data_IF_525238526006
#
_entry.id   IF_525238526006
#
_cell.length_a   1.000
_cell.length_b   1.000
_cell.length_c   1.000
_cell.angle_alpha   90.00
_cell.angle_beta   90.00
_cell.angle_gamma   90.00
#
_symmetry.space_group_name_H-M   'P 1'
#
loop_
_entity.id
_entity.type
_entity.pdbx_description
1 polymer ?
#
# COMPACT_ATOMS: atom_id res chain seq x y z
N UNK A 1 8.99 -70.76 34.84
CA UNK A 1 9.87 -69.54 34.68
C UNK A 1 8.91 -68.93 33.37
N UNK A 2 8.87 -67.94 33.27
CA UNK A 2 8.11 -67.10 32.25
C UNK A 2 8.62 -66.08 32.04
N UNK A 3 9.60 -66.07 30.77
CA UNK A 3 10.11 -64.58 30.88
C UNK A 3 9.47 -63.46 29.48
N UNK A 4 9.38 -62.54 30.16
CA UNK A 4 9.08 -61.54 30.13
C UNK A 4 9.69 -60.31 29.13
N UNK A 5 8.81 -60.75 27.80
CA UNK A 5 9.28 -59.26 26.87
C UNK A 5 9.46 -58.61 26.87
N UNK A 6 10.49 -57.51 27.30
CA UNK A 6 10.14 -56.02 27.38
C UNK A 6 10.28 -55.30 25.74
N UNK A 7 8.38 -54.52 25.77
CA UNK A 7 8.33 -53.94 24.34
C UNK A 7 8.66 -52.77 24.35
N UNK A 8 9.88 -52.15 23.70
CA UNK A 8 10.51 -50.96 23.50
C UNK A 8 9.35 -50.34 22.81
N UNK A 9 9.08 -48.84 22.91
CA UNK A 9 8.77 -48.11 21.80
C UNK A 9 9.34 -47.80 20.83
N UNK A 10 8.86 -47.82 19.80
CA UNK A 10 9.64 -47.39 18.55
C UNK A 10 9.40 -45.76 18.20
N UNK A 11 10.44 -44.84 18.58
CA UNK A 11 10.75 -44.32 18.25
C UNK A 11 10.84 -43.86 17.03
N UNK A 12 9.39 -42.49 16.36
CA UNK A 12 9.44 -42.29 14.96
C UNK A 12 10.57 -41.68 14.32
N UNK A 13 10.97 -42.35 13.40
CA UNK A 13 11.92 -41.60 12.26
C UNK A 13 11.54 -39.91 12.08
N UNK A 14 12.19 -39.03 12.52
CA UNK A 14 12.90 -38.05 11.83
C UNK A 14 11.90 -36.87 11.35
N UNK A 15 12.00 -36.09 12.98
CA UNK A 15 11.91 -34.82 13.12
C UNK A 15 13.36 -34.10 12.76
N UNK A 16 14.00 -33.69 11.68
CA UNK A 16 14.79 -33.18 11.88
C UNK A 16 14.75 -31.82 12.31
N UNK A 17 14.57 -31.36 13.60
CA UNK A 17 14.97 -30.26 14.56
C UNK A 17 15.86 -29.10 13.36
N UNK A 18 15.27 -28.83 12.54
CA UNK A 18 16.12 -27.35 11.93
C UNK A 18 16.48 -26.05 12.96
N UNK A 19 17.82 -26.63 13.00
CA UNK A 19 18.50 -25.60 14.28
C UNK A 19 18.54 -24.57 13.39
N UNK A 20 17.53 -23.35 14.08
CA UNK A 20 17.72 -22.33 13.76
C UNK A 20 19.07 -21.42 13.92
N UNK A 21 19.59 -21.04 13.11
CA UNK A 21 20.85 -20.33 12.49
C UNK A 21 20.56 -18.93 13.44
N UNK A 22 21.16 -19.01 14.79
CA UNK A 22 21.48 -17.79 15.18
C UNK A 22 21.42 -16.17 14.02
N UNK A 23 21.07 -15.33 14.92
CA UNK A 23 21.03 -13.81 14.20
C UNK A 23 22.04 -13.65 13.70
N UNK A 24 23.23 -13.37 14.29
CA UNK A 24 24.77 -13.27 14.02
C UNK A 24 25.07 -14.12 12.51
N UNK A 25 25.05 -15.65 12.48
CA UNK A 25 25.16 -16.52 11.40
C UNK A 25 24.43 -16.12 10.54
N UNK A 26 23.18 -15.35 10.46
CA UNK A 26 22.75 -14.60 9.15
C UNK A 26 23.17 -13.79 8.37
N UNK A 27 23.99 -12.48 9.47
CA UNK A 27 24.83 -11.74 9.27
C UNK A 27 25.99 -12.03 7.65
N UNK A 28 25.96 -11.10 6.91
CA UNK A 28 27.08 -11.10 5.90
C UNK A 28 28.48 -11.67 6.56
N UNK A 29 29.44 -11.99 5.73
CA UNK A 29 30.56 -12.87 6.15
C UNK A 29 31.36 -11.72 7.16
N UNK A 30 31.56 -10.54 6.25
CA UNK A 30 31.89 -9.21 6.16
C UNK A 30 31.57 -8.41 7.71
N UNK A 31 30.57 -8.09 7.53
CA UNK A 31 29.58 -7.91 9.14
C UNK A 31 30.13 -8.87 10.22
N UNK A 32 30.33 -10.14 10.57
CA UNK A 32 30.54 -10.49 11.39
C UNK A 32 32.36 -10.72 11.43
N UNK A 33 32.81 -10.67 10.29
CA UNK A 33 34.45 -9.92 10.60
C UNK A 33 34.86 -9.70 11.45
N UNK A 34 33.62 -8.26 11.23
CA UNK A 34 34.15 -6.72 11.66
C UNK A 34 33.99 -6.59 13.31
N UNK A 35 32.59 -7.31 13.48
CA UNK A 35 32.78 -7.83 14.73
C UNK A 35 33.73 -8.63 15.50
N UNK A 36 33.89 -9.48 14.86
CA UNK A 36 35.30 -10.56 15.52
C UNK A 36 36.52 -9.66 15.74
N UNK A 37 36.70 -7.88 14.95
CA UNK A 37 37.84 -7.65 15.22
C UNK A 37 37.66 -6.64 16.43
N UNK A 38 36.96 -6.51 16.98
CA UNK A 38 36.31 -5.57 18.00
C UNK A 38 36.20 -6.75 19.19
N UNK A 39 36.22 -7.78 19.50
CA UNK A 39 36.40 -8.79 20.52
C UNK A 39 37.91 -8.89 21.11
N UNK A 40 37.93 -8.58 22.24
CA UNK A 40 39.41 -9.07 23.16
C UNK A 40 39.76 -10.36 22.59
N UNK A 41 41.04 -10.80 22.45
CA UNK A 41 41.40 -11.91 22.51
C UNK A 41 41.04 -13.12 23.94
N UNK A 42 40.32 -13.84 23.01
CA UNK A 42 39.73 -15.30 24.19
C UNK A 42 38.19 -14.93 24.94
N UNK A 43 37.89 -13.42 24.20
CA UNK A 43 36.14 -13.43 24.40
C UNK A 43 35.80 -14.87 23.61
N UNK A 44 34.61 -15.19 23.83
CA UNK A 44 34.11 -16.32 22.54
C UNK A 44 33.08 -15.03 21.79
N UNK A 45 32.24 -15.63 20.84
CA UNK A 45 31.92 -14.83 20.28
C UNK A 45 30.42 -14.62 21.19
N UNK A 46 30.17 -13.32 20.84
CA UNK A 46 28.60 -12.76 21.14
C UNK A 46 27.47 -13.55 21.76
N UNK A 47 27.25 -15.31 21.13
CA UNK A 47 26.45 -15.86 20.33
C UNK A 47 26.51 -16.95 21.34
N UNK A 48 27.49 -17.77 21.75
CA UNK A 48 28.22 -18.84 22.35
C UNK A 48 26.70 -19.38 23.06
N UNK A 49 26.48 -20.25 23.28
CA UNK A 49 25.61 -21.11 24.07
C UNK A 49 25.86 -21.01 25.25
N UNK A 50 25.32 -20.16 26.50
CA UNK A 50 25.71 -19.74 27.93
C UNK A 50 26.22 -18.37 27.89
N UNK A 51 26.64 -17.58 26.94
CA UNK A 51 27.05 -16.20 26.48
C UNK A 51 26.20 -14.91 27.21
N UNK A 52 24.68 -14.96 27.40
CA UNK A 52 23.29 -14.04 27.54
C UNK A 52 24.48 -13.39 28.22
N UNK A 53 24.96 -12.75 29.57
CA UNK A 53 25.22 -11.79 30.27
C UNK A 53 26.40 -10.80 29.69
N UNK A 54 27.47 -10.84 28.34
CA UNK A 54 28.45 -10.19 28.28
C UNK A 54 27.96 -9.58 26.79
N UNK A 55 26.84 -10.61 26.01
CA UNK A 55 26.55 -9.64 25.32
C UNK A 55 25.02 -8.67 24.95
N UNK A 56 25.09 -8.65 26.27
CA UNK A 56 23.59 -7.37 26.41
C UNK A 56 24.27 -6.35 25.66
N UNK A 57 25.72 -6.30 26.41
CA UNK A 57 26.51 -4.28 25.60
C UNK A 57 26.25 -4.49 24.23
N UNK A 58 26.68 -5.34 23.27
CA UNK A 58 26.58 -5.81 21.89
C UNK A 58 25.34 -5.48 21.40
N UNK A 59 24.43 -6.49 22.04
CA UNK A 59 22.96 -6.38 21.48
C UNK A 59 22.28 -4.49 21.54
N UNK A 60 22.62 -4.61 22.85
CA UNK A 60 21.76 -3.24 22.70
C UNK A 60 22.71 -1.86 21.78
N UNK A 61 23.84 -2.00 21.91
CA UNK A 61 24.47 -1.07 21.29
C UNK A 61 24.00 -1.08 19.12
N UNK A 62 23.75 -2.60 19.18
CA UNK A 62 23.26 -2.56 17.60
C UNK A 62 21.92 -2.24 17.35
N UNK A 63 20.97 -1.95 19.05
CA UNK A 63 19.62 -1.84 19.12
C UNK A 63 19.22 -0.12 18.66
N UNK A 64 20.93 0.46 19.11
CA UNK A 64 20.91 1.91 19.18
C UNK A 64 21.11 2.39 17.46
N UNK A 65 22.05 1.77 17.72
CA UNK A 65 22.47 1.92 16.38
C UNK A 65 21.02 1.81 14.84
N UNK A 66 20.94 0.51 15.06
CA UNK A 66 19.32 0.54 14.30
C UNK A 66 18.46 1.57 14.51
N UNK A 67 18.36 2.08 15.72
CA UNK A 67 17.39 3.23 16.42
C UNK A 67 18.06 4.89 15.27
N UNK A 68 19.24 5.20 15.71
CA UNK A 68 19.72 6.20 15.10
C UNK A 68 19.51 6.15 13.46
N UNK A 69 19.82 4.98 12.78
CA UNK A 69 19.87 4.37 11.69
C UNK A 69 18.67 4.72 11.23
N UNK A 70 17.42 4.65 11.97
CA UNK A 70 16.04 4.52 11.41
C UNK A 70 15.49 6.27 11.97
N UNK A 71 16.15 6.20 12.82
CA UNK A 71 16.00 7.90 12.71
C UNK A 71 15.77 8.58 11.68
N UNK A 72 16.62 9.07 11.14
CA UNK A 72 17.42 9.84 9.98
C UNK A 72 16.20 9.69 8.76
N UNK A 73 15.97 8.71 8.15
CA UNK A 73 14.70 8.41 6.97
C UNK A 73 13.23 9.02 7.78
N UNK A 74 13.25 9.04 8.91
CA UNK A 74 11.67 9.15 10.01
C UNK A 74 11.56 10.51 10.10
N UNK A 75 12.86 11.21 9.92
CA UNK A 75 12.80 12.82 10.14
C UNK A 75 12.81 13.11 9.00
N UNK A 76 13.38 12.87 7.51
CA UNK A 76 13.63 13.29 6.33
C UNK A 76 12.00 13.02 5.47
N UNK A 77 11.46 11.69 6.24
CA UNK A 77 9.90 11.45 5.25
C UNK A 77 9.18 12.91 5.98
N UNK A 78 9.24 12.82 7.40
CA UNK A 78 8.22 13.72 8.26
C UNK A 78 8.19 15.16 7.80
N UNK A 79 9.54 15.75 7.72
CA UNK A 79 9.84 16.84 6.67
C UNK A 79 9.20 17.06 5.57
N UNK A 80 9.36 16.13 4.65
CA UNK A 80 8.54 16.28 3.26
C UNK A 80 7.16 16.23 3.00
N UNK A 81 6.95 15.36 4.01
CA UNK A 81 5.48 14.75 4.18
C UNK A 81 4.28 16.46 4.64
N UNK A 82 5.12 17.00 5.32
CA UNK A 82 4.83 18.81 5.85
C UNK A 82 5.15 19.26 5.19
N UNK A 83 6.28 19.34 4.02
CA UNK A 83 6.31 20.43 2.95
C UNK A 83 5.50 20.18 1.83
N UNK A 84 5.22 18.95 1.72
CA UNK A 84 3.77 18.68 0.49
C UNK A 84 2.95 18.77 1.16
N UNK A 85 2.21 18.79 2.77
CA UNK A 85 1.11 19.24 2.67
C UNK A 85 0.79 21.19 2.70
N UNK A 86 1.74 21.56 3.65
CA UNK A 86 2.03 23.41 2.88
C UNK A 86 1.88 23.70 1.24
N UNK A 87 2.56 23.03 0.72
CA UNK A 87 2.71 23.22 -0.49
C UNK A 87 1.36 22.51 -1.36
N UNK A 88 0.56 21.63 -1.49
CA UNK A 88 -1.04 20.99 -1.67
C UNK A 88 -1.99 22.18 -1.10
N UNK A 89 -2.05 22.67 0.46
CA UNK A 89 -3.03 23.70 1.06
C UNK A 89 -3.00 24.61 0.21
N UNK A 90 -1.77 25.33 -0.38
CA UNK A 90 -1.60 26.58 -0.94
C UNK A 90 -2.06 26.44 -1.93
N UNK A 91 -1.84 25.75 -3.06
CA UNK A 91 -1.70 25.39 -4.29
C UNK A 91 -2.93 24.93 -4.43
N UNK A 92 -4.29 24.00 -3.81
CA UNK A 92 -5.38 23.73 -4.02
C UNK A 92 -6.76 24.46 -3.16
N UNK A 93 -5.97 25.28 -2.05
CA UNK A 93 -7.05 25.56 -1.27
C UNK A 93 -7.47 24.95 -0.29
N UNK A 94 -7.69 23.44 -0.48
CA UNK A 94 -8.18 22.44 0.39
C UNK A 94 -7.07 21.80 1.64
N UNK A 95 -7.65 21.66 2.53
CA UNK A 95 -7.18 21.35 3.71
C UNK A 95 -7.10 19.64 3.88
N UNK A 96 -5.43 19.54 4.02
CA UNK A 96 -5.31 17.96 4.19
C UNK A 96 -4.97 17.64 5.46
N UNK A 97 -5.06 16.33 5.96
CA UNK A 97 -4.59 15.48 6.85
C UNK A 97 -3.87 14.33 6.86
N UNK A 98 -2.51 14.52 7.08
CA UNK A 98 -1.17 13.42 6.87
C UNK A 98 -1.44 12.71 8.60
N UNK A 99 -1.47 11.73 8.61
CA UNK A 99 -1.12 11.40 10.33
C UNK A 99 0.26 11.29 10.67
N UNK A 100 0.63 11.67 11.49
CA UNK A 100 2.18 12.19 12.10
C UNK A 100 2.49 10.80 12.15
N UNK A 101 3.85 10.41 12.04
CA UNK A 101 4.72 9.48 11.80
C UNK A 101 5.16 8.92 13.12
N UNK A 102 4.58 7.76 13.86
CA UNK A 102 5.12 7.72 14.97
C UNK A 102 6.40 7.28 15.23
N UNK A 103 7.21 7.54 16.46
CA UNK A 103 8.57 7.22 16.58
C UNK A 103 8.73 5.67 16.80
N UNK A 104 7.62 5.10 16.91
CA UNK A 104 7.96 3.51 16.73
C UNK A 104 8.03 2.91 15.29
N UNK A 105 7.42 3.88 14.29
CA UNK A 105 7.26 3.31 12.82
C UNK A 105 8.54 2.75 12.08
N UNK A 106 8.34 1.26 11.81
CA UNK A 106 9.59 1.06 11.40
C UNK A 106 9.60 1.36 9.44
N UNK A 107 10.93 1.28 9.07
CA UNK A 107 11.31 1.82 7.46
C UNK A 107 9.94 0.85 6.29
N UNK A 108 9.55 -0.22 6.97
CA UNK A 108 8.19 -0.54 5.68
C UNK A 108 6.69 0.40 6.30
N UNK A 109 7.04 0.57 7.22
CA UNK A 109 5.75 1.56 7.75
C UNK A 109 5.70 2.99 6.99
N UNK A 110 7.16 3.62 6.62
CA UNK A 110 7.77 5.04 6.31
C UNK A 110 7.63 5.04 4.71
N UNK A 111 7.38 3.47 4.36
CA UNK A 111 6.96 3.76 2.98
C UNK A 111 5.59 3.46 2.32
N UNK A 112 4.61 3.84 3.65
CA UNK A 112 3.02 3.58 3.13
C UNK A 112 2.60 4.93 3.67
N UNK A 113 2.43 5.62 2.78
CA UNK A 113 2.03 7.57 3.06
C UNK A 113 0.36 6.93 3.27
N UNK A 114 -0.36 8.05 4.18
CA UNK A 114 -1.98 8.21 4.06
C UNK A 114 -2.13 9.86 3.84
N UNK A 115 -2.66 9.74 3.18
CA UNK A 115 -3.28 11.61 2.54
C UNK A 115 -4.96 11.33 3.05
N UNK A 116 -5.46 12.23 3.87
CA UNK A 116 -6.59 11.85 4.21
C UNK A 116 -7.29 13.47 3.53
N UNK A 117 -8.42 13.46 2.84
CA UNK A 117 -9.30 14.41 1.99
C UNK A 117 -9.88 14.43 2.82
N UNK A 118 -10.73 15.79 2.45
CA UNK A 118 -12.13 15.47 2.98
C UNK A 118 -13.10 15.44 1.61
N UNK A 119 -14.58 14.82 1.99
CA UNK A 119 -15.35 14.82 0.84
C UNK A 119 -15.71 15.71 -0.06
N UNK A 120 -15.09 16.77 0.68
CA UNK A 120 -15.50 18.05 0.04
C UNK A 120 -14.75 18.01 -1.44
N UNK A 121 -13.04 17.58 -1.47
CA UNK A 121 -12.48 17.35 -2.21
C UNK A 121 -13.29 16.70 -3.46
N UNK A 122 -14.24 15.89 -3.68
CA UNK A 122 -15.14 15.11 -4.35
C UNK A 122 -16.05 15.61 -4.89
N UNK A 123 -15.55 17.01 -5.27
CA UNK A 123 -16.82 18.02 -6.01
C UNK A 123 -17.95 17.67 -7.26
N UNK A 124 -17.07 16.29 -7.73
CA UNK A 124 -18.05 15.57 -8.75
C UNK A 124 -19.58 14.81 -7.94
N UNK A 125 -20.00 15.01 -7.49
CA UNK A 125 -21.13 14.50 -6.73
C UNK A 125 -22.27 15.38 -6.97
N UNK A 126 -22.01 16.54 -7.40
CA UNK A 126 -22.68 17.72 -7.73
C UNK A 126 -23.30 18.52 -9.02
N UNK A 127 -22.13 18.42 -9.76
CA UNK A 127 -22.34 18.86 -11.20
C UNK A 127 -21.19 18.17 -12.42
N UNK A 128 -22.12 18.36 -13.50
CA UNK A 128 -21.04 18.08 -14.69
C UNK A 128 -19.49 18.99 -15.22
N UNK A 129 -19.71 20.29 -14.72
CA UNK A 129 -18.42 20.78 -14.71
C UNK A 129 -17.23 20.24 -13.88
N UNK A 130 -17.29 19.55 -12.76
CA UNK A 130 -16.52 19.71 -11.43
C UNK A 130 -15.53 18.45 -11.84
N UNK A 131 -15.29 17.66 -13.46
CA UNK A 131 -14.30 17.01 -13.20
C UNK A 131 -12.71 17.69 -13.37
N UNK A 132 -12.58 18.83 -13.43
CA UNK A 132 -11.77 19.62 -13.66
C UNK A 132 -11.13 19.83 -12.40
N UNK A 133 -11.71 20.14 -10.98
CA UNK A 133 -10.83 20.15 -10.21
C UNK A 133 -10.56 19.05 -9.17
N UNK A 134 -10.77 17.58 -9.59
CA UNK A 134 -10.24 16.68 -9.22
C UNK A 134 -8.86 16.42 -10.14
N UNK A 135 -9.23 16.12 -11.28
CA UNK A 135 -7.77 16.20 -12.39
C UNK A 135 -6.65 17.33 -12.22
N UNK A 136 -6.86 18.01 -12.08
CA UNK A 136 -5.90 19.78 -12.04
C UNK A 136 -5.32 20.02 -10.52
N UNK A 137 -6.51 19.85 -9.92
CA UNK A 137 -5.69 20.69 -8.49
C UNK A 137 -5.52 19.24 -7.64
N UNK A 138 -6.37 18.28 -7.36
CA UNK A 138 -6.29 17.25 -6.43
C UNK A 138 -5.42 16.55 -7.03
N UNK A 139 -5.86 16.00 -7.98
CA UNK A 139 -4.45 14.61 -8.55
C UNK A 139 -3.08 15.56 -8.75
N UNK A 140 -3.20 16.44 -9.99
CA UNK A 140 -1.91 16.81 -10.01
C UNK A 140 -0.85 17.55 -8.71
N UNK A 141 -1.95 17.79 -7.50
CA UNK A 141 -1.08 17.99 -6.26
C UNK A 141 -0.69 17.35 -5.45
N UNK A 142 -1.47 15.72 -5.76
CA UNK A 142 -0.93 14.41 -4.98
C UNK A 142 0.67 14.10 -5.85
N UNK A 143 0.30 14.38 -7.02
CA UNK A 143 1.35 13.83 -7.69
C UNK A 143 2.90 13.41 -8.00
N UNK A 144 3.36 14.98 -6.41
CA UNK A 144 4.88 14.63 -6.23
C UNK A 144 4.59 13.12 -4.89
N UNK A 145 3.81 13.33 -4.71
CA UNK A 145 4.15 11.75 -3.92
C UNK A 145 4.12 10.40 -4.62
N UNK A 146 2.74 10.23 -5.62
CA UNK A 146 3.76 9.43 -6.82
C UNK A 146 4.55 9.03 -7.32
N UNK A 147 5.31 9.95 -7.98
CA UNK A 147 7.06 10.66 -8.07
C UNK A 147 8.01 10.05 -7.41
N UNK A 148 7.37 9.72 -5.82
CA UNK A 148 8.56 9.60 -5.28
C UNK A 148 8.41 7.34 -4.88
N UNK A 149 9.46 7.23 -4.23
CA UNK A 149 9.90 5.69 -4.29
C UNK A 149 9.09 4.85 -2.87
N UNK A 150 7.55 5.63 -2.95
CA UNK A 150 6.86 4.68 -1.96
C UNK A 150 6.33 3.34 -1.93
N UNK A 151 5.99 2.29 -1.35
CA UNK A 151 5.38 1.49 -1.42
C UNK A 151 3.84 1.21 -2.02
N UNK A 152 3.56 1.86 -0.76
CA UNK A 152 1.81 2.49 -1.13
C UNK A 152 1.33 3.85 -0.74
N UNK A 153 0.86 4.42 -1.46
CA UNK A 153 0.01 5.63 -1.50
C UNK A 153 -1.50 5.36 -1.08
N UNK A 154 -1.93 6.11 -0.13
CA UNK A 154 -3.65 5.58 0.31
C UNK A 154 -3.88 7.17 0.24
N UNK A 155 -4.96 7.57 -0.74
CA UNK A 155 -5.93 8.59 -0.27
C UNK A 155 -7.08 7.93 0.00
N UNK A 156 -7.30 8.94 1.64
CA UNK A 156 -8.74 8.48 2.24
C UNK A 156 -8.88 9.64 2.63
N UNK A 157 -10.70 9.29 1.96
CA UNK A 157 -12.24 10.04 2.33
C UNK A 157 -12.40 9.99 3.15
N UNK A 158 -12.69 11.08 4.13
CA UNK A 158 -13.18 11.12 5.42
C UNK A 158 -13.58 12.40 6.04
N UNK A 159 -14.31 12.44 6.87
CA UNK A 159 -14.84 13.68 7.52
C UNK A 159 -16.20 13.87 6.92
N UNK A 160 -16.72 14.74 8.25
CA UNK A 160 -18.34 15.29 7.74
C UNK A 160 -19.22 16.56 6.56
N UNK A 161 -18.04 17.27 6.49
CA UNK A 161 -17.73 17.98 5.84
C UNK A 161 -18.25 17.47 4.23
N UNK A 162 -19.74 17.95 3.63
CA UNK A 162 -20.18 17.47 2.40
C UNK A 162 -19.68 15.99 2.11
N UNK A 163 -20.01 15.21 3.53
CA UNK A 163 -20.08 13.47 3.34
C UNK A 163 -21.32 13.26 2.58
N UNK A 164 -21.26 12.19 1.45
CA UNK A 164 -22.11 11.79 0.51
C UNK A 164 -23.26 11.46 1.26
N UNK A 165 -24.75 11.38 1.07
CA UNK A 165 -25.40 10.18 1.36
C UNK A 165 -25.21 9.33 0.94
N UNK A 166 -25.16 8.41 2.44
CA UNK A 166 -25.36 6.70 3.26
C UNK A 166 -26.30 6.35 3.38
N UNK A 167 -27.46 6.57 3.20
CA UNK A 167 -28.79 6.11 4.47
C UNK A 167 -29.14 4.37 3.88
N UNK A 168 -28.95 4.63 2.25
CA UNK A 168 -29.39 3.48 1.14
C UNK A 168 -28.04 2.94 1.10
N UNK A 169 -28.39 1.77 0.17
CA UNK A 169 -27.50 0.75 -0.46
C UNK A 169 -27.09 1.34 -1.71
N UNK A 170 -28.02 2.01 -2.43
CA UNK A 170 -27.61 3.04 -3.42
C UNK A 170 -27.04 3.88 -3.50
N UNK A 171 -27.27 4.78 -2.62
CA UNK A 171 -26.21 5.69 -2.69
C UNK A 171 -24.73 5.39 -2.07
N UNK A 172 -24.53 4.42 -0.56
CA UNK A 172 -23.14 3.48 -1.31
C UNK A 172 -22.62 3.24 -2.04
N UNK A 173 -23.38 2.83 -3.02
CA UNK A 173 -23.10 2.31 -4.23
C UNK A 173 -22.49 3.17 -5.40
N UNK A 174 -23.30 4.74 -5.22
CA UNK A 174 -22.47 5.35 -6.13
C UNK A 174 -21.77 6.12 -5.67
N UNK A 175 -21.36 5.75 -4.13
CA UNK A 175 -19.75 6.57 -3.94
C UNK A 175 -18.81 5.34 -4.66
N UNK A 176 -18.78 4.33 -4.33
CA UNK A 176 -18.03 3.34 -4.99
C UNK A 176 -17.73 3.27 -6.77
N UNK A 177 -19.31 3.87 -7.49
CA UNK A 177 -18.84 4.10 -8.72
C UNK A 177 -17.94 5.40 -8.64
N UNK A 178 -18.11 6.02 -8.07
CA UNK A 178 -17.46 7.46 -8.09
C UNK A 178 -15.88 7.35 -7.63
N UNK A 179 -15.97 6.20 -6.87
CA UNK A 179 -14.35 5.97 -5.97
C UNK A 179 -13.94 5.67 -7.72
N UNK A 180 -14.45 4.44 -7.58
CA UNK A 180 -13.58 3.55 -9.28
C UNK A 180 -13.63 4.46 -10.50
N UNK A 181 -14.28 5.92 -10.66
CA UNK A 181 -14.00 6.69 -11.66
C UNK A 181 -12.92 7.77 -11.64
N UNK A 182 -12.52 8.08 -10.01
CA UNK A 182 -11.63 8.61 -9.65
C UNK A 182 -10.18 7.86 -9.50
N UNK A 183 -10.12 6.52 -9.38
CA UNK A 183 -9.06 5.61 -9.78
C UNK A 183 -8.73 5.52 -11.34
N UNK A 184 -9.96 5.32 -11.87
CA UNK A 184 -9.60 5.64 -13.95
C UNK A 184 -9.08 6.53 -13.97
N UNK A 185 -9.09 7.58 -13.75
CA UNK A 185 -8.13 9.35 -13.43
C UNK A 185 -7.12 9.17 -13.49
N UNK A 186 -6.66 8.21 -11.93
CA UNK A 186 -5.50 8.06 -11.66
C UNK A 186 -4.48 7.47 -12.43
N UNK A 187 -5.03 6.12 -12.93
CA UNK A 187 -4.58 5.25 -14.04
C UNK A 187 -4.29 5.71 -15.13
N UNK A 188 -5.12 7.06 -15.78
CA UNK A 188 -4.93 7.23 -17.13
C UNK A 188 -4.17 8.67 -17.22
N UNK A 189 -4.13 8.64 -15.74
CA UNK A 189 -2.55 9.85 -15.18
C UNK A 189 -1.10 8.74 -15.60
N UNK A 190 -1.43 7.82 -14.73
CA UNK A 190 0.28 6.96 -14.89
C UNK A 190 0.37 6.27 -16.11
N UNK A 191 -0.80 6.11 -17.06
CA UNK A 191 -0.35 5.37 -18.26
C UNK A 191 0.22 6.85 -19.48
N UNK A 192 -0.15 8.36 -18.78
CA UNK A 192 -0.07 8.99 -19.76
C UNK A 192 1.67 9.69 -19.58
N UNK A 193 1.66 9.52 -18.03
CA UNK A 193 3.11 9.94 -17.65
C UNK A 193 4.22 9.15 -17.89
N UNK A 194 3.68 8.32 -17.53
CA UNK A 194 5.14 7.04 -17.86
C UNK A 194 5.32 6.32 -18.96
N UNK A 195 4.12 6.64 -20.13
CA UNK A 195 4.18 6.27 -21.56
C UNK A 195 5.10 6.98 -22.29
N UNK A 196 5.22 8.27 -21.51
CA UNK A 196 6.30 9.44 -22.61
C UNK A 196 7.92 9.00 -22.38
N UNK A 197 8.32 8.53 -23.24
CA UNK A 197 9.65 7.88 -23.62
C UNK A 197 10.52 9.31 -22.65
N UNK A 198 10.72 9.52 -21.84
CA UNK A 198 11.12 10.41 -21.16
C UNK A 198 12.75 10.61 -22.12
N UNK A 199 12.81 11.59 -22.65
CA UNK A 199 14.02 12.01 -23.52
C UNK A 199 15.09 12.18 -22.17
N UNK A 200 15.38 11.53 -21.07
CA UNK A 200 16.68 11.68 -20.54
C UNK A 200 16.61 12.54 -19.38
N UNK A 201 15.60 13.47 -18.97
CA UNK A 201 16.17 14.01 -18.15
C UNK A 201 15.66 13.75 -16.92
N UNK A 202 16.93 14.03 -15.95
CA UNK A 202 16.20 13.42 -14.67
C UNK A 202 16.16 14.75 -14.20
N UNK A 203 14.46 14.44 -13.63
CA UNK A 203 13.87 15.57 -12.94
C UNK A 203 14.42 15.38 -11.12
N UNK A 204 14.65 16.38 -10.78
CA UNK A 204 15.28 16.36 -9.17
C UNK A 204 13.98 16.56 -8.40
N UNK A 205 13.98 16.23 -7.23
CA UNK A 205 12.61 15.93 -6.14
C UNK A 205 12.23 17.50 -6.05
N UNK A 206 13.27 18.64 -6.27
CA UNK A 206 12.60 20.21 -5.81
C UNK A 206 11.94 20.57 -7.10
N UNK A 207 12.53 20.05 -7.91
CA UNK A 207 11.66 20.40 -9.78
C UNK A 207 10.05 19.43 -9.44
N UNK A 208 9.94 18.53 -9.49
CA UNK A 208 8.89 17.59 -8.70
C UNK A 208 7.71 18.19 -8.29
N UNK A 209 7.81 19.40 -6.92
CA UNK A 209 7.17 20.24 -5.75
C UNK A 209 7.26 21.63 -6.74
N UNK A 210 7.67 21.87 -8.12
CA UNK A 210 7.42 23.01 -8.36
C UNK A 210 6.40 23.21 -8.98
N UNK A 211 5.34 22.28 -8.88
CA UNK A 211 4.26 22.44 -9.85
C UNK A 211 3.45 23.84 -10.13
N UNK A 212 3.87 24.70 -10.91
CA UNK A 212 3.34 25.84 -11.00
C UNK A 212 1.62 25.72 -11.95
N UNK A 213 0.57 26.13 -11.22
CA UNK A 213 -1.15 25.94 -11.20
C UNK A 213 -1.06 26.93 -12.51
N UNK A 214 -0.46 27.75 -12.83
CA UNK A 214 -0.72 28.95 -13.86
C UNK A 214 -0.30 28.46 -15.42
N UNK A 215 0.90 27.27 -15.64
CA UNK A 215 0.72 26.81 -16.28
C UNK A 215 0.26 25.78 -17.51
N UNK A 216 -1.08 26.43 -18.25
CA UNK A 216 -2.61 26.37 -18.25
C UNK A 216 -2.05 25.23 -19.33
N UNK A 217 -1.32 24.86 -20.01
CA UNK A 217 -1.30 23.57 -20.74
C UNK A 217 -1.40 22.03 -20.97
N UNK A 218 -0.91 21.61 -19.91
CA UNK A 218 -0.85 20.43 -19.56
C UNK A 218 -1.29 19.99 -18.37
N UNK A 219 -2.55 19.14 -18.18
CA UNK A 219 -3.27 18.52 -17.23
C UNK A 219 -2.53 17.98 -16.20
N UNK A 220 -1.49 17.25 -16.55
CA UNK A 220 -0.85 16.09 -15.66
C UNK A 220 0.96 16.89 -15.85
N UNK A 221 1.61 16.38 -14.72
CA UNK A 221 2.95 16.91 -14.67
C UNK A 221 3.36 15.92 -15.10
N UNK A 222 5.14 15.85 -15.16
CA UNK A 222 5.79 15.51 -16.21
C UNK A 222 7.18 14.36 -15.36
N UNK A 223 6.53 14.29 -14.50
CA UNK A 223 8.10 13.39 -13.37
C UNK A 223 7.66 11.96 -13.56
N UNK A 224 8.38 10.94 -13.61
CA UNK A 224 7.52 9.74 -13.77
C UNK A 224 6.90 9.13 -12.43
N UNK A 225 5.85 8.25 -12.59
CA UNK A 225 5.03 7.53 -11.22
C UNK A 225 5.56 6.33 -10.83
N UNK A 226 6.31 6.54 -9.62
CA UNK A 226 7.07 5.25 -8.94
C UNK A 226 6.73 4.50 -7.89
N UNK A 227 5.98 5.32 -7.17
CA UNK A 227 5.43 4.38 -6.33
C UNK A 227 3.96 3.16 -6.57
N UNK A 228 4.81 2.22 -6.01
CA UNK A 228 4.26 1.20 -6.21
C UNK A 228 2.84 0.35 -6.28
N UNK A 229 2.15 0.68 -5.22
CA UNK A 229 0.63 0.97 -4.76
C UNK A 229 -0.34 2.29 -4.79
N UNK A 230 -1.18 2.27 -5.78
CA UNK A 230 -2.45 3.54 -4.99
C UNK A 230 -3.57 2.69 -4.51
N UNK A 231 -3.86 3.54 -3.60
CA UNK A 231 -5.06 2.85 -3.44
C UNK A 231 -6.44 4.16 -3.08
N UNK A 232 -7.45 4.38 -3.33
CA UNK A 232 -8.09 5.06 -2.49
C UNK A 232 -9.02 4.41 -1.29
N UNK A 233 -9.43 5.08 -0.80
CA UNK A 233 -10.50 4.51 0.70
C UNK A 233 -11.55 5.40 0.78
N UNK A 234 -12.43 5.23 1.87
CA UNK A 234 -13.19 6.13 2.20
C UNK A 234 -13.77 5.36 3.42
N UNK A 235 -14.21 5.81 4.38
CA UNK A 235 -14.98 5.41 5.62
C UNK A 235 -16.17 6.74 5.65
N UNK A 236 -17.65 6.04 5.60
CA UNK A 236 -18.87 6.72 5.56
C UNK A 236 -19.70 6.69 6.81
N UNK A 237 -18.97 6.24 7.80
CA UNK A 237 -19.39 5.48 9.23
C UNK A 237 -19.77 7.10 9.89
N UNK A 238 -20.72 7.50 10.34
CA UNK A 238 -21.33 8.39 11.46
C UNK A 238 -20.41 8.41 12.80
N UNK A 239 -19.55 9.21 12.96
CA UNK A 239 -19.06 9.69 14.51
C UNK A 239 -17.70 9.58 14.44
N UNK A 240 -16.61 10.84 15.46
CA UNK A 240 -15.65 11.04 15.71
C UNK A 240 -14.42 10.12 15.86
N UNK A 241 -14.99 8.65 16.09
CA UNK A 241 -14.22 7.54 16.14
C UNK A 241 -13.20 7.08 14.79
N UNK A 242 -12.00 7.78 15.52
CA UNK A 242 -10.80 7.51 14.19
C UNK A 242 -10.11 6.48 14.90
N UNK A 243 -10.37 4.84 14.05
CA UNK A 243 -9.60 4.22 14.71
C UNK A 243 -10.91 2.95 14.74
N UNK A 244 -12.48 3.12 14.56
CA UNK A 244 -13.17 2.09 14.79
C UNK A 244 -12.81 1.38 13.25
N UNK A 245 -12.56 2.08 12.01
CA UNK A 245 -12.27 1.72 10.80
C UNK A 245 -11.35 0.41 10.53
N UNK A 246 -10.47 0.47 11.53
CA UNK A 246 -9.23 -0.38 11.11
C UNK A 246 -9.40 -1.92 11.33
N UNK A 247 -10.95 -1.97 12.07
CA UNK A 247 -11.04 -3.48 12.61
C UNK A 247 -12.06 -4.11 11.71
N UNK A 248 -12.19 -3.48 10.88
CA UNK A 248 -13.27 -4.11 9.93
C UNK A 248 -12.84 -4.98 8.51
N UNK A 249 -13.26 -6.32 9.16
CA UNK A 249 -12.90 -6.95 7.69
C UNK A 249 -13.61 -6.46 6.87
N UNK A 250 -12.75 -6.25 5.35
CA UNK A 250 -12.60 -5.85 4.23
C UNK A 250 -12.68 -7.21 3.30
N UNK A 251 -13.87 -7.65 2.58
CA UNK A 251 -14.13 -8.65 1.91
C UNK A 251 -14.52 -8.08 -0.36
N UNK A 252 -13.32 -8.36 -1.11
CA UNK A 252 -14.03 -7.92 -2.27
C UNK A 252 -12.87 -9.35 -3.26
N UNK A 253 -13.31 -8.76 -4.38
CA UNK A 253 -12.24 -8.96 -5.93
C UNK A 253 -10.83 -8.45 -5.89
N UNK A 254 -9.46 -9.42 -6.20
CA UNK A 254 -8.32 -9.10 -6.39
C UNK A 254 -8.14 -9.51 -8.44
N UNK A 255 -8.98 -8.76 -9.13
CA UNK A 255 -8.15 -8.80 -10.54
C UNK A 255 -6.57 -8.37 -10.95
N UNK A 256 -6.38 -9.55 -11.91
CA UNK A 256 -4.98 -9.52 -12.56
C UNK A 256 -5.19 -9.96 -13.85
N UNK A 257 -4.03 -9.42 -14.54
CA UNK A 257 -4.00 -9.55 -15.77
C UNK A 257 -4.08 -10.97 -16.15
N UNK A 258 -4.75 -11.35 -17.24
CA UNK A 258 -4.39 -12.46 -17.53
C UNK A 258 -2.79 -13.11 -17.80
N UNK A 259 -2.27 -14.21 -17.64
CA UNK A 259 -1.04 -14.47 -17.32
C UNK A 259 -0.40 -14.27 -18.90
N UNK A 260 1.00 -13.64 -19.35
CA UNK A 260 1.09 -13.51 -20.50
C UNK A 260 1.30 -14.74 -20.84
N UNK A 261 0.22 -16.06 -21.98
CA UNK A 261 0.66 -16.98 -21.87
C UNK A 261 2.11 -17.74 -22.42
N UNK A 262 2.93 -18.15 -21.59
CA UNK A 262 4.65 -18.34 -21.81
C UNK A 262 4.80 -18.13 -23.60
N UNK A 263 5.72 -16.44 -23.11
CA UNK A 263 6.28 -16.25 -23.94
C UNK A 263 7.41 -15.39 -23.30
N UNK A 264 8.73 -15.97 -23.33
CA UNK A 264 9.89 -15.95 -24.07
C UNK A 264 10.62 -14.91 -23.71
N UNK A 265 11.64 -15.48 -22.97
CA UNK A 265 12.81 -14.38 -22.54
C UNK A 265 12.88 -13.10 -21.69
N UNK A 266 12.81 -13.71 -20.23
CA UNK A 266 14.26 -13.07 -19.54
C UNK A 266 13.61 -12.11 -18.48
N UNK A 267 12.20 -10.96 -19.05
CA UNK A 267 11.98 -9.88 -18.02
C UNK A 267 11.03 -10.32 -17.10
N UNK A 268 10.63 -10.93 -15.83
CA UNK A 268 9.40 -10.95 -15.01
C UNK A 268 8.67 -9.36 -15.20
N UNK A 269 7.99 -8.91 -15.92
CA UNK A 269 7.08 -8.52 -15.88
C UNK A 269 6.62 -8.65 -14.64
N UNK A 270 6.14 -7.48 -13.90
CA UNK A 270 5.09 -7.77 -12.52
C UNK A 270 4.17 -7.76 -12.61
N UNK A 271 2.98 -8.48 -12.43
CA UNK A 271 1.58 -8.61 -12.65
C UNK A 271 1.12 -7.37 -11.93
N UNK A 272 0.53 -6.52 -13.17
CA UNK A 272 -0.27 -5.64 -12.23
C UNK A 272 -1.68 -5.94 -11.76
N UNK A 273 -2.25 -5.84 -11.15
CA UNK A 273 -3.61 -5.84 -10.14
C UNK A 273 -4.10 -4.73 -9.40
N UNK A 274 -5.58 -5.17 -9.38
CA UNK A 274 -6.49 -4.25 -9.17
C UNK A 274 -7.30 -5.11 -8.25
N UNK A 275 -7.66 -4.09 -7.33
CA UNK A 275 -8.68 -4.90 -6.05
C UNK A 275 -9.78 -3.78 -5.49
N UNK A 276 -10.43 -4.45 -4.93
CA UNK A 276 -11.86 -3.78 -4.95
C UNK A 276 -12.71 -4.60 -3.65
N UNK A 277 -12.18 -3.88 -2.12
CA UNK A 277 -12.81 -4.35 -1.22
C UNK A 277 -13.78 -3.15 -0.40
N UNK A 278 -14.88 -4.29 0.60
CA UNK A 278 -15.99 -3.23 1.35
C UNK A 278 -15.99 -4.30 2.56
N UNK A 279 -16.13 -3.56 2.86
CA UNK A 279 -16.87 -4.17 4.49
C UNK A 279 -19.03 -4.65 4.14
N UNK A 280 -19.09 -5.52 5.35
CA UNK A 280 -20.43 -5.84 4.74
C UNK A 280 -21.53 -4.52 4.63
N UNK A 281 -21.32 -3.75 5.29
CA UNK A 281 -22.47 -2.77 5.23
C UNK A 281 -22.24 -1.80 3.97
N UNK A 282 -20.80 -1.82 2.90
CA UNK A 282 -20.37 -0.80 2.43
C UNK A 282 -20.33 0.47 2.96
N UNK A 283 -20.29 0.91 3.91
CA UNK A 283 -19.65 1.91 4.70
C UNK A 283 -18.15 2.47 4.67
N UNK A 284 -17.50 1.31 4.60
CA UNK A 284 -16.01 1.25 4.30
C UNK A 284 -15.27 0.68 3.36
N UNK A 285 -14.41 0.93 2.36
CA UNK A 285 -14.07 0.43 1.27
C UNK A 285 -12.95 0.95 1.15
N UNK A 286 -12.23 0.10 0.53
CA UNK A 286 -10.57 0.50 -0.63
C UNK A 286 -10.14 -0.33 -1.97
N UNK A 287 -10.28 0.80 -2.73
CA UNK A 287 -9.98 0.27 -4.21
C UNK A 287 -8.49 0.45 -4.60
N UNK A 288 -7.99 -0.46 -5.24
CA UNK A 288 -6.38 0.53 -5.19
C UNK A 288 -6.14 -0.45 -6.41
N UNK A 289 -4.76 0.01 -7.12
CA UNK A 289 -4.03 -0.66 -7.94
C UNK A 289 -2.33 -0.95 -7.93
N UNK A 290 -2.32 -2.33 -7.95
CA UNK A 290 -0.88 -2.42 -7.55
C UNK A 290 0.23 -2.96 -8.63
N UNK A 291 1.55 -2.72 -8.75
CA UNK A 291 2.80 -3.05 -9.49
C UNK A 291 3.81 -3.07 -8.74
N UNK A 292 4.15 -4.55 -8.93
CA UNK A 292 5.55 -5.12 -7.92
C UNK A 292 6.85 -4.36 -8.54
N UNK A 293 7.07 -4.32 -9.53
CA UNK A 293 7.93 -3.50 -10.99
C UNK A 293 8.06 -2.03 -11.03
N UNK A 294 6.74 -1.97 -9.68
CA UNK A 294 6.94 0.04 -10.54
C UNK A 294 5.85 -0.02 -11.87
N UNK A 295 5.47 0.97 -12.35
CA UNK A 295 4.84 1.25 -13.52
C UNK A 295 5.55 1.40 -14.92
N UNK A 296 6.00 0.56 -15.68
CA UNK A 296 6.47 0.20 -16.60
C UNK A 296 5.94 0.47 -17.98
N UNK A 297 5.43 1.19 -18.07
CA UNK A 297 4.00 1.18 -18.92
C UNK A 297 4.77 2.01 -20.28
N UNK A 298 5.89 1.18 -20.89
CA UNK A 298 6.55 1.98 -22.14
C UNK A 298 5.57 1.05 -23.48
N UNK A 299 5.02 0.11 -23.01
CA UNK A 299 4.31 -0.98 -24.83
C UNK A 299 3.07 -1.62 -24.44
N UNK A 300 2.17 -1.76 -23.01
CA UNK A 300 0.86 -1.57 -23.27
C UNK A 300 0.24 -0.84 -21.82
N UNK A 301 -0.98 0.15 -22.72
CA UNK A 301 -1.70 0.61 -21.50
C UNK A 301 -3.10 -0.15 -21.42
N UNK A 302 -2.57 -1.40 -19.92
CA UNK A 302 -3.76 -2.28 -19.59
C UNK A 302 -4.30 -2.09 -18.69
N UNK A 303 -3.64 -0.92 -17.82
CA UNK A 303 -4.18 -0.46 -16.61
C UNK A 303 -6.02 -0.08 -16.85
N UNK A 304 -6.24 0.75 -17.83
CA UNK A 304 -7.77 0.56 -17.77
C UNK A 304 -8.60 -0.40 -18.41
N UNK A 305 -8.39 -1.73 -18.84
CA UNK A 305 -8.61 -2.37 -19.22
C UNK A 305 -8.98 -3.53 -17.72
N UNK A 306 -7.98 -3.57 -17.37
CA UNK A 306 -7.73 -4.22 -15.80
C UNK A 306 -8.98 -3.05 -14.99
N UNK A 307 -8.75 -1.96 -15.14
CA UNK A 307 -9.76 -1.54 -13.73
C UNK A 307 -10.85 -1.95 -14.40
N UNK A 308 -11.66 -2.00 -15.59
CA UNK A 308 -12.48 -2.21 -15.95
C UNK A 308 -13.37 -3.94 -15.97
N UNK A 309 -12.43 -4.63 -15.64
CA UNK A 309 -12.13 -6.16 -15.30
C UNK A 309 -12.74 -6.97 -16.87
N UNK A 310 -11.89 -6.08 -17.70
CA UNK A 310 -12.32 -6.44 -19.21
C UNK A 310 -10.78 -7.91 -19.35
N UNK A 311 -11.66 -8.80 -19.84
CA UNK A 311 -10.17 -10.00 -19.80
C UNK A 311 -9.28 -10.71 -18.32
N UNK A 312 -10.21 -9.79 -17.40
CA UNK A 312 -9.18 -10.13 -16.29
C UNK A 312 -9.34 -11.81 -15.34
N UNK A 313 -8.65 -12.29 -14.82
CA UNK A 313 -8.74 -13.13 -13.65
C UNK A 313 -9.20 -12.66 -12.69
N UNK A 314 -9.62 -12.88 -11.91
CA UNK A 314 -10.38 -12.77 -10.68
C UNK A 314 -10.35 -13.99 -9.39
N UNK A 315 -9.71 -13.45 -8.59
CA UNK A 315 -9.42 -14.36 -7.26
C UNK A 315 -10.57 -13.78 -5.64
N UNK A 316 -10.82 -14.22 -4.90
CA UNK A 316 -11.63 -13.63 -3.84
C UNK A 316 -10.20 -13.12 -3.23
N UNK A 317 -10.38 -12.08 -2.23
CA UNK A 317 -9.43 -11.57 -1.00
C UNK A 317 -10.23 -10.65 0.01
N UNK A 318 -9.53 -10.49 0.79
CA UNK A 318 -9.84 -10.11 1.90
C UNK A 318 -8.46 -8.90 2.96
N UNK A 319 -9.07 -8.16 3.75
CA UNK A 319 -7.96 -7.30 4.20
C UNK A 319 -8.37 -7.45 6.02
N UNK A 320 -7.63 -7.13 6.94
CA UNK A 320 -7.89 -6.72 8.25
C UNK A 320 -8.53 -5.69 8.53
N UNK A 321 -8.62 -4.80 7.50
CA UNK A 321 -8.86 -2.92 7.57
C UNK A 321 -8.46 -2.19 6.42
N UNK A 322 -8.62 -0.76 6.37
CA UNK A 322 -7.70 -0.03 5.40
C UNK A 322 -6.63 -0.30 5.68
N UNK A 323 -5.98 -0.18 4.43
CA UNK A 323 -4.36 0.19 4.91
C UNK A 323 -3.75 -1.29 4.70
N UNK A 324 -4.70 -1.89 5.09
CA UNK A 324 -3.47 -3.61 5.58
C UNK A 324 -3.83 -4.28 4.73
N UNK A 325 -2.50 -5.23 4.88
CA UNK A 325 -2.26 -6.42 3.83
C UNK A 325 -3.25 -7.36 3.40
N UNK A 326 -3.40 -7.52 1.85
CA UNK A 326 -4.48 -8.44 1.33
C UNK A 326 -3.89 -9.78 1.78
N UNK A 327 -4.94 -10.48 1.84
CA UNK A 327 -4.64 -12.00 2.45
C UNK A 327 -5.96 -12.66 1.01
N UNK A 328 -5.79 -13.85 0.78
CA UNK A 328 -6.49 -14.75 -0.31
C UNK A 328 -7.82 -15.22 0.58
N UNK A 329 -9.22 -15.64 -0.34
CA UNK A 329 -10.02 -15.76 -0.04
C UNK A 329 -10.84 -14.31 1.27
N UNK A 330 -11.93 -14.81 1.32
CA UNK A 330 -13.14 -14.24 2.12
C UNK A 330 -12.58 -14.16 3.41
N UNK A 331 -13.26 -13.05 4.87
CA UNK A 331 -12.87 -12.95 5.63
C UNK A 331 -14.31 -13.31 6.37
N UNK A 332 -14.67 -14.20 7.11
CA UNK A 332 -16.15 -14.32 7.79
C UNK A 332 -17.38 -14.67 6.52
N UNK A 333 -17.25 -14.15 5.63
CA UNK A 333 -18.56 -14.46 4.62
C UNK A 333 -18.27 -15.58 3.99
N UNK A 334 -19.62 -16.15 3.20
CA UNK A 334 -19.68 -17.54 2.09
C UNK A 334 -19.01 -16.63 0.91
N UNK A 335 -18.58 -17.49 -0.15
CA UNK A 335 -18.67 -16.81 -1.74
C UNK A 335 -19.82 -16.65 -2.27
N UNK A 336 -20.80 -17.40 -1.95
CA UNK A 336 -22.37 -17.39 -2.01
C UNK A 336 -22.74 -15.94 -1.75
N UNK A 337 -22.55 -15.82 -0.47
CA UNK A 337 -23.77 -14.48 0.16
C UNK A 337 -22.67 -13.40 -0.21
N UNK A 338 -21.35 -13.22 -0.06
CA UNK A 338 -20.72 -12.30 -1.48
C UNK A 338 -21.32 -11.65 -2.60
N UNK A 339 -21.53 -12.76 -3.69
CA UNK A 339 -21.89 -12.80 -4.74
C UNK A 339 -23.32 -12.68 -4.81
N UNK A 340 -24.53 -12.70 -4.28
CA UNK A 340 -25.79 -12.60 -3.75
C UNK A 340 -25.72 -10.79 -3.60
N UNK A 341 -24.93 -10.27 -2.39
CA UNK A 341 -24.70 -9.34 -2.35
C UNK A 341 -24.37 -7.92 -3.19
N UNK A 342 -23.26 -9.15 -4.17
CA UNK A 342 -22.49 -8.01 -5.32
C UNK A 342 -23.96 -7.89 -6.30
N UNK A 343 -24.78 -9.12 -6.62
CA UNK A 343 -25.44 -8.55 -7.90
C UNK A 343 -26.78 -7.77 -7.05
N UNK A 344 -27.24 -7.59 -6.09
CA UNK A 344 -28.13 -7.22 -5.47
C UNK A 344 -27.79 -6.02 -5.54
N UNK A 345 -26.89 -5.13 -5.52
CA UNK A 345 -26.12 -3.93 -5.68
C UNK A 345 -26.28 -3.36 -6.94
N UNK A 346 -25.45 -4.34 -8.11
CA UNK A 346 -25.29 -4.06 -9.49
C UNK A 346 -26.54 -4.12 -10.10
N UNK A 347 -27.79 -4.92 -9.65
CA UNK A 347 -29.32 -4.05 -9.53
C UNK A 347 -29.43 -2.56 -9.46
N UNK A 348 -29.15 -2.55 -8.24
CA UNK A 348 -29.86 -1.11 -7.68
C UNK A 348 -29.20 -0.10 -8.74
N UNK A 349 -27.60 -0.35 -9.09
CA UNK A 349 -26.71 0.82 -9.98
C UNK A 349 -27.12 0.65 -11.54
N UNK A 350 -27.58 -0.36 -11.58
CA UNK A 350 -27.53 -0.10 -13.38
C UNK A 350 -29.13 -0.57 -14.08
N UNK A 351 -30.40 -0.05 -12.88
CA UNK A 351 -31.43 0.23 -13.36
C UNK A 351 -31.62 1.35 -13.13
#
# INVERSE_FOLDING_TARGET
MADGILDQPRLAPGTCATKSLSFFERLPYDVRAIVYTYLEPGQPPPIAPGFQQTSSGFILSCQRAKEEIEEIPRMNVANLLREFKATFERNTSLTIHIPAISRSSTINQLRNVTVILPFTSLHFLRSSTCDYMWKREVLAGLHPLFALYFSKIRIHFFGPENQPACATLLDRGKVEVSMHSLLRDVTYMLERVNSKKTSGTNVTVEQIFRFDAKRRSEAYPSARVNTKQICLSWDLMEGEVQGKGDGAALNGKLHRNPEPGVHVDGGKAGAESFYHLRDKERLVGEMGIVSNSRWALADDPRLNSLLNAIETRWTYCSSGGLGEHLREGLDGVSETEFEEREQQVSRLIYT
#
